data_IF_818476702510
#
_entry.id   IF_818476702510
#
_cell.length_a   1.000
_cell.length_b   1.000
_cell.length_c   1.000
_cell.angle_alpha   90.00
_cell.angle_beta   90.00
_cell.angle_gamma   90.00
#
_symmetry.space_group_name_H-M   'P 1'
#
loop_
_entity.id
_entity.type
_entity.pdbx_description
1 polymer ?
#
# COMPACT_ATOMS: atom_id res chain seq x y z
N UNK A 1 38.67 -20.63 -12.13
CA UNK A 1 38.25 -19.05 -12.46
C UNK A 1 37.34 -19.19 -13.08
N UNK A 2 35.90 -18.44 -12.85
CA UNK A 2 34.64 -18.82 -13.31
C UNK A 2 34.96 -17.64 -14.43
N UNK A 3 34.70 -17.66 -15.86
CA UNK A 3 34.68 -17.06 -16.69
C UNK A 3 33.69 -16.10 -16.96
N UNK A 4 33.63 -15.01 -16.22
CA UNK A 4 32.67 -14.36 -16.49
C UNK A 4 32.15 -13.85 -17.81
N UNK A 5 30.81 -14.26 -18.16
CA UNK A 5 30.64 -13.93 -19.76
C UNK A 5 30.81 -12.30 -19.98
N UNK A 6 31.47 -11.58 -20.55
CA UNK A 6 31.42 -10.02 -21.05
C UNK A 6 30.62 -10.03 -22.38
N UNK A 7 29.85 -8.70 -22.40
CA UNK A 7 29.83 -7.68 -23.71
C UNK A 7 30.11 -6.60 -24.03
N UNK A 8 29.58 -5.95 -24.72
CA UNK A 8 30.17 -4.53 -25.35
C UNK A 8 28.63 -3.79 -25.42
N UNK A 9 28.70 -2.40 -24.96
CA UNK A 9 27.62 -1.54 -25.57
C UNK A 9 27.76 -1.20 -26.62
N UNK A 10 26.81 -1.59 -27.14
CA UNK A 10 26.83 -1.11 -28.88
C UNK A 10 25.70 -0.03 -29.88
N UNK A 11 24.74 0.02 -28.69
CA UNK A 11 23.77 1.10 -28.80
C UNK A 11 23.23 1.78 -27.59
N UNK A 12 23.44 2.77 -27.34
CA UNK A 12 22.29 3.76 -26.07
C UNK A 12 21.36 4.57 -26.54
N UNK A 13 19.91 4.47 -25.92
CA UNK A 13 18.58 4.57 -26.42
C UNK A 13 18.20 5.27 -24.95
N UNK A 14 18.70 6.53 -24.36
CA UNK A 14 18.02 6.74 -23.32
C UNK A 14 18.13 5.62 -21.92
N UNK A 15 17.04 5.39 -21.18
CA UNK A 15 17.19 4.15 -20.73
C UNK A 15 17.08 2.76 -20.85
N UNK A 16 17.66 2.57 -22.11
CA UNK A 16 17.41 1.47 -22.90
C UNK A 16 18.97 0.99 -23.57
N UNK A 17 19.79 -0.02 -23.69
CA UNK A 17 21.16 -0.36 -23.99
C UNK A 17 20.71 -1.53 -24.79
N UNK A 18 22.16 -1.60 -25.84
CA UNK A 18 21.92 -2.50 -26.40
C UNK A 18 23.61 -3.39 -25.93
N UNK A 19 23.47 -4.58 -25.64
CA UNK A 19 24.82 -4.87 -25.35
C UNK A 19 24.88 -6.38 -26.07
N UNK A 20 26.39 -6.45 -26.69
CA UNK A 20 26.76 -7.57 -28.51
C UNK A 20 27.49 -8.39 -27.47
N UNK A 21 26.99 -9.52 -27.30
CA UNK A 21 28.38 -11.19 -26.57
C UNK A 21 28.92 -11.69 -28.30
N UNK A 22 30.49 -11.61 -27.97
CA UNK A 22 31.23 -12.06 -28.85
C UNK A 22 30.93 -14.02 -28.94
N UNK A 23 30.80 -14.21 -27.66
CA UNK A 23 30.49 -16.03 -27.96
C UNK A 23 29.03 -16.34 -28.00
N UNK A 24 28.60 -17.29 -28.64
CA UNK A 24 26.90 -17.71 -28.48
C UNK A 24 26.20 -17.71 -27.15
N UNK A 25 26.71 -17.65 -26.12
CA UNK A 25 26.52 -17.96 -24.75
C UNK A 25 25.43 -16.26 -24.71
N UNK A 26 24.24 -15.97 -25.25
CA UNK A 26 23.59 -14.83 -24.65
C UNK A 26 23.33 -15.24 -22.60
N UNK A 27 23.41 -13.77 -22.16
CA UNK A 27 22.50 -13.52 -21.09
C UNK A 27 21.48 -13.78 -20.95
N UNK A 28 20.63 -14.84 -19.88
CA UNK A 28 19.00 -14.73 -20.00
C UNK A 28 18.02 -13.53 -19.72
N UNK A 29 17.07 -13.54 -20.55
CA UNK A 29 16.35 -12.28 -19.78
C UNK A 29 16.02 -12.48 -18.22
N UNK A 30 15.86 -11.52 -18.31
CA UNK A 30 16.17 -11.05 -16.33
C UNK A 30 17.32 -11.21 -15.76
N UNK A 31 18.29 -11.18 -16.69
CA UNK A 31 19.62 -11.37 -16.52
C UNK A 31 20.13 -9.92 -15.53
N UNK A 32 21.02 -9.82 -14.47
CA UNK A 32 21.31 -8.36 -14.27
C UNK A 32 23.07 -8.49 -14.53
N UNK A 33 22.99 -7.26 -15.71
CA UNK A 33 24.08 -7.21 -15.88
C UNK A 33 24.77 -5.37 -15.46
N UNK A 34 26.53 -5.84 -15.08
CA UNK A 34 27.01 -4.38 -14.25
C UNK A 34 28.03 -4.04 -15.32
N UNK A 35 28.68 -2.94 -14.88
CA UNK A 35 30.01 -2.43 -15.23
C UNK A 35 30.29 -1.12 -14.29
N UNK A 36 31.58 -0.84 -14.23
CA UNK A 36 32.45 -0.07 -13.44
C UNK A 36 32.95 0.83 -13.84
N UNK A 37 32.15 1.99 -13.98
CA UNK A 37 33.15 3.20 -14.67
C UNK A 37 33.27 4.65 -13.52
N UNK A 38 34.73 4.65 -13.39
CA UNK A 38 35.05 5.65 -12.57
C UNK A 38 34.43 5.64 -11.42
N UNK A 39 34.93 4.69 -10.74
CA UNK A 39 34.50 4.19 -9.26
C UNK A 39 32.48 3.96 -9.61
N UNK A 40 31.87 4.23 -10.19
CA UNK A 40 30.66 4.28 -10.10
C UNK A 40 29.96 2.66 -10.79
N UNK A 41 29.11 2.16 -10.17
CA UNK A 41 28.43 1.06 -10.55
C UNK A 41 27.23 1.28 -11.68
N UNK A 42 27.40 0.61 -12.42
CA UNK A 42 26.20 0.38 -13.27
C UNK A 42 25.58 -0.23 -13.17
N UNK A 43 24.32 -0.63 -13.28
CA UNK A 43 23.25 -2.23 -13.56
C UNK A 43 22.08 -2.05 -14.50
N UNK A 44 21.97 -2.77 -15.21
CA UNK A 44 21.01 -2.78 -16.11
C UNK A 44 20.34 -4.62 -16.28
N UNK A 45 19.08 -4.28 -16.49
CA UNK A 45 18.56 -5.85 -16.50
C UNK A 45 18.44 -6.06 -18.16
N UNK A 46 18.34 -7.18 -18.71
CA UNK A 46 18.12 -7.73 -20.06
C UNK A 46 16.91 -8.14 -20.51
N UNK A 47 16.21 -6.96 -20.98
CA UNK A 47 14.63 -7.31 -21.60
C UNK A 47 14.34 -8.19 -22.49
N UNK A 48 15.12 -8.28 -23.63
CA UNK A 48 14.97 -8.93 -24.61
C UNK A 48 16.19 -9.33 -25.59
N UNK A 49 16.26 -9.95 -26.30
CA UNK A 49 16.57 -10.55 -27.19
C UNK A 49 16.76 -10.47 -28.62
N UNK A 50 17.53 -9.62 -29.27
CA UNK A 50 17.24 -8.78 -30.42
C UNK A 50 17.95 -9.08 -31.84
N UNK A 51 18.85 -10.21 -31.73
CA UNK A 51 19.50 -10.86 -32.92
C UNK A 51 21.03 -10.49 -32.75
N UNK A 52 22.12 -11.22 -33.45
CA UNK A 52 23.28 -10.81 -33.97
C UNK A 52 24.07 -10.86 -32.16
N UNK A 53 23.77 -11.85 -31.98
CA UNK A 53 23.97 -11.81 -29.94
C UNK A 53 24.08 -10.76 -29.19
N UNK A 54 23.40 -9.92 -29.30
CA UNK A 54 23.00 -8.48 -28.79
C UNK A 54 21.94 -9.04 -27.88
N UNK A 55 21.49 -8.21 -26.45
CA UNK A 55 20.53 -8.58 -26.32
C UNK A 55 20.15 -7.18 -25.65
N UNK A 56 18.73 -6.57 -25.29
CA UNK A 56 18.95 -5.42 -25.43
C UNK A 56 17.96 -5.28 -23.65
N UNK A 57 18.43 -4.28 -22.79
CA UNK A 57 18.41 -3.97 -21.64
C UNK A 57 17.27 -2.72 -20.77
N UNK A 58 17.20 -2.32 -19.76
CA UNK A 58 17.15 -1.53 -19.23
C UNK A 58 17.69 -1.30 -17.82
N UNK A 59 17.75 -0.01 -17.72
CA UNK A 59 19.22 0.41 -16.73
C UNK A 59 18.47 0.79 -15.80
N UNK A 60 19.00 0.16 -14.52
CA UNK A 60 18.40 0.23 -12.91
C UNK A 60 19.19 1.36 -12.39
N UNK A 61 19.89 2.27 -13.26
CA UNK A 61 20.42 3.39 -12.91
C UNK A 61 20.74 4.45 -13.76
N UNK A 62 21.14 5.52 -13.67
CA UNK A 62 21.05 6.67 -14.56
C UNK A 62 22.08 5.99 -15.80
N UNK A 63 22.33 6.59 -17.30
CA UNK A 63 22.45 6.20 -17.87
C UNK A 63 24.11 7.04 -18.45
N UNK A 64 24.32 8.33 -17.88
CA UNK A 64 25.17 9.65 -17.72
C UNK A 64 26.55 8.79 -17.60
N UNK A 65 27.52 9.04 -18.77
CA UNK A 65 28.34 8.46 -18.59
C UNK A 65 28.54 7.42 -19.53
N UNK A 66 28.04 6.98 -19.76
CA UNK A 66 28.46 5.54 -20.59
C UNK A 66 28.33 6.00 -21.92
N UNK A 67 28.69 4.90 -22.65
CA UNK A 67 29.51 5.19 -24.35
C UNK A 67 29.67 3.57 -24.64
N UNK A 68 29.40 3.62 -26.39
CA UNK A 68 29.69 2.59 -27.07
C UNK A 68 30.72 1.82 -26.45
N UNK A 69 31.37 0.87 -26.88
CA UNK A 69 32.53 0.28 -26.81
C UNK A 69 32.46 0.20 -25.12
N UNK A 70 31.96 0.30 -24.50
CA UNK A 70 32.54 -0.28 -23.13
C UNK A 70 31.89 -1.62 -23.05
N UNK A 71 33.03 -2.37 -21.66
CA UNK A 71 32.52 -3.95 -21.53
C UNK A 71 31.76 -3.48 -20.00
N UNK A 72 30.80 -4.88 -20.73
CA UNK A 72 29.55 -5.46 -19.62
C UNK A 72 29.66 -6.69 -19.10
N UNK A 73 29.56 -6.99 -18.02
CA UNK A 73 29.63 -8.48 -17.65
C UNK A 73 28.31 -8.92 -16.99
N UNK A 74 28.14 -9.65 -17.67
CA UNK A 74 27.03 -10.97 -17.40
C UNK A 74 27.68 -11.88 -16.47
N UNK A 75 26.77 -12.31 -14.94
CA UNK A 75 27.44 -12.67 -13.53
C UNK A 75 26.49 -13.77 -13.38
N UNK A 76 25.40 -14.00 -14.51
CA UNK A 76 24.58 -15.40 -14.85
C UNK A 76 23.69 -15.11 -13.87
N UNK A 77 23.25 -13.98 -12.73
CA UNK A 77 22.29 -13.92 -11.72
C UNK A 77 20.56 -12.67 -12.33
N UNK A 78 19.91 -12.90 -11.48
CA UNK A 78 18.80 -11.89 -11.88
C UNK A 78 18.74 -10.87 -10.63
N UNK A 79 18.47 -9.82 -10.54
CA UNK A 79 18.47 -8.84 -9.22
C UNK A 79 18.34 -9.33 -8.17
N UNK A 80 19.05 -9.48 -7.06
CA UNK A 80 18.68 -9.92 -5.59
C UNK A 80 19.14 -9.28 -4.33
N UNK A 81 18.19 -9.09 -3.69
CA UNK A 81 17.53 -8.58 -2.77
C UNK A 81 18.10 -8.85 -1.56
N UNK A 82 18.84 -8.40 -0.46
CA UNK A 82 18.23 -8.47 1.28
C UNK A 82 17.27 -9.21 1.32
N UNK A 83 16.99 -10.28 2.33
CA UNK A 83 15.73 -10.29 2.61
C UNK A 83 15.76 -10.83 4.88
N UNK A 84 15.18 -10.64 5.60
CA UNK A 84 15.13 -11.29 6.15
C UNK A 84 15.07 -10.26 7.50
N UNK A 85 15.72 -10.36 9.02
CA UNK A 85 15.04 -9.70 10.10
C UNK A 85 16.88 -8.59 9.88
N UNK A 86 17.64 -8.49 9.04
CA UNK A 86 18.48 -7.84 8.82
C UNK A 86 18.16 -6.55 8.28
N UNK A 87 16.85 -5.77 7.61
CA UNK A 87 16.17 -5.43 6.74
C UNK A 87 15.92 -4.77 7.32
N UNK A 88 15.23 -5.36 8.46
CA UNK A 88 14.14 -4.26 9.58
C UNK A 88 15.03 -3.33 9.89
N UNK A 89 14.25 -1.62 10.03
CA UNK A 89 14.64 -0.57 10.14
C UNK A 89 15.44 -0.13 9.48
N UNK A 90 15.71 -0.63 8.13
CA UNK A 90 16.39 -0.13 7.06
C UNK A 90 15.78 0.19 5.40
N UNK A 91 16.39 1.50 5.11
CA UNK A 91 15.94 1.57 3.97
C UNK A 91 16.74 1.33 2.79
N UNK A 92 16.37 0.53 1.89
CA UNK A 92 17.12 0.45 0.85
C UNK A 92 16.78 0.65 -0.66
N UNK A 93 17.61 0.34 -1.74
CA UNK A 93 16.93 1.19 -3.26
C UNK A 93 16.64 0.11 -3.82
N UNK A 94 16.24 -0.30 -5.05
CA UNK A 94 16.10 -1.12 -5.81
C UNK A 94 16.74 -2.59 -6.00
N UNK A 95 18.32 -2.63 -5.66
CA UNK A 95 19.04 -3.30 -5.36
C UNK A 95 19.25 -4.29 -4.16
N UNK A 96 18.95 -3.60 -3.17
CA UNK A 96 19.11 -3.82 -2.25
C UNK A 96 20.37 -3.01 -1.16
N UNK A 97 20.68 -2.48 -1.97
CA UNK A 97 21.97 -1.23 -1.52
C UNK A 97 21.49 0.00 -0.45
N UNK A 98 22.27 -0.03 0.71
CA UNK A 98 21.56 1.09 1.95
C UNK A 98 21.25 2.29 0.86
N UNK A 99 20.26 2.98 1.67
CA UNK A 99 20.31 4.31 1.44
C UNK A 99 19.95 5.59 2.40
N UNK A 100 20.07 4.41 3.47
CA UNK A 100 20.07 5.07 5.16
C UNK A 100 21.24 5.26 5.84
N UNK A 101 22.45 5.25 5.05
CA UNK A 101 24.03 5.95 5.53
C UNK A 101 24.38 4.61 6.31
N UNK A 102 23.40 3.46 6.27
CA UNK A 102 24.13 2.49 7.27
C UNK A 102 25.01 1.49 6.14
N UNK A 103 25.35 0.68 7.10
CA UNK A 103 26.46 -0.64 6.09
C UNK A 103 25.38 -1.51 5.14
N UNK A 104 26.17 -1.78 3.91
CA UNK A 104 25.32 -3.14 3.31
C UNK A 104 25.09 -4.21 3.95
N UNK A 105 23.87 -5.15 3.57
CA UNK A 105 23.66 -6.14 4.40
C UNK A 105 24.63 -7.34 3.75
N UNK A 106 25.89 -7.45 4.60
CA UNK A 106 26.59 -8.94 4.07
C UNK A 106 26.42 -10.19 2.98
N UNK A 107 26.73 -9.88 2.46
CA UNK A 107 26.43 -11.11 1.19
C UNK A 107 26.16 -12.62 1.56
N UNK A 108 26.73 -12.87 3.07
CA UNK A 108 26.54 -14.14 3.83
C UNK A 108 25.11 -14.27 4.22
N UNK A 109 24.36 -12.76 4.50
CA UNK A 109 23.04 -13.16 5.26
C UNK A 109 22.44 -13.62 3.66
N UNK A 110 20.97 -13.87 4.00
CA UNK A 110 20.18 -14.21 2.48
C UNK A 110 19.82 -13.16 2.23
N UNK A 111 19.95 -13.15 0.75
CA UNK A 111 19.60 -12.38 -0.53
C UNK A 111 18.31 -13.55 -1.16
N UNK A 112 17.57 -13.03 -1.74
CA UNK A 112 16.59 -13.62 -3.02
C UNK A 112 16.31 -12.68 -4.19
N UNK A 113 16.10 -13.42 -5.19
CA UNK A 113 15.98 -12.79 -6.19
C UNK A 113 14.38 -12.33 -6.33
N UNK A 114 14.12 -10.83 -6.92
CA UNK A 114 12.91 -10.66 -7.05
C UNK A 114 12.13 -10.95 -7.78
N UNK A 115 12.69 -11.85 -8.60
CA UNK A 115 11.99 -12.93 -9.47
C UNK A 115 11.30 -14.31 -9.35
N UNK A 116 10.14 -14.02 -8.39
CA UNK A 116 9.78 -14.93 -7.89
C UNK A 116 8.09 -15.71 -8.48
N UNK A 117 8.30 -16.89 -8.33
CA UNK A 117 6.62 -17.60 -9.25
C UNK A 117 5.53 -16.84 -7.78
N UNK A 118 4.05 -16.65 -8.22
CA UNK A 118 3.20 -16.93 -7.45
C UNK A 118 3.17 -18.00 -6.92
N UNK A 119 2.52 -18.47 -5.36
CA UNK A 119 2.57 -19.33 -4.92
C UNK A 119 1.14 -20.22 -5.22
N UNK A 120 1.80 -21.36 -5.45
CA UNK A 120 0.70 -22.55 -6.30
C UNK A 120 -0.62 -22.82 -5.33
N UNK A 121 -1.42 -23.33 -6.15
CA UNK A 121 -2.39 -23.24 -5.79
C UNK A 121 -3.11 -24.23 -4.13
N UNK A 122 -2.10 -24.80 -4.23
CA UNK A 122 -1.91 -26.18 -2.62
C UNK A 122 -1.29 -25.54 -1.35
N UNK A 123 -0.01 -24.60 -1.65
CA UNK A 123 0.35 -23.47 -1.02
C UNK A 123 -0.64 -22.09 -0.72
N UNK A 124 -1.46 -22.22 -1.12
CA UNK A 124 -2.13 -20.78 -0.56
C UNK A 124 -3.57 -21.39 0.23
N UNK A 125 -3.41 -20.47 0.99
CA UNK A 125 -4.57 -20.49 2.13
C UNK A 125 -5.74 -20.26 2.10
N UNK A 126 -6.55 -21.39 1.55
CA UNK A 126 -8.41 -20.73 1.31
C UNK A 126 -9.24 -20.78 1.66
N UNK A 127 -8.92 -20.12 3.77
CA UNK A 127 -9.49 -19.56 4.60
C UNK A 127 -9.82 -18.13 4.01
N UNK A 128 -10.84 -17.55 4.62
CA UNK A 128 -11.13 -15.72 4.63
C UNK A 128 -11.00 -15.50 5.90
N UNK A 129 -10.06 -14.69 6.31
CA UNK A 129 -9.65 -14.09 7.45
C UNK A 129 -9.58 -12.55 6.97
N UNK A 130 -10.35 -12.15 8.54
CA UNK A 130 -9.88 -10.73 8.50
C UNK A 130 -8.98 -10.51 9.04
N UNK A 131 -8.17 -9.53 8.66
CA UNK A 131 -7.51 -8.65 9.03
C UNK A 131 -7.87 -7.75 9.92
N UNK A 132 -7.66 -7.87 11.66
CA UNK A 132 -8.62 -7.08 12.40
C UNK A 132 -7.43 -5.26 12.48
N UNK A 133 -7.55 -4.18 11.89
CA UNK A 133 -6.80 -3.12 12.08
C UNK A 133 -7.12 -2.24 13.36
N UNK A 134 -8.06 -2.61 14.17
CA UNK A 134 -8.26 -1.84 15.42
C UNK A 134 -8.28 -0.64 15.19
N UNK A 135 -8.68 0.00 13.48
CA UNK A 135 -9.42 1.13 13.48
C UNK A 135 -11.41 0.87 13.10
N UNK A 136 -12.07 1.56 13.60
CA UNK A 136 -13.19 1.14 13.60
C UNK A 136 -14.13 1.36 12.33
N UNK A 137 -13.95 2.00 11.42
CA UNK A 137 -14.53 2.55 10.46
C UNK A 137 -14.05 1.20 9.44
N UNK A 138 -12.52 1.03 9.04
CA UNK A 138 -12.45 0.13 8.32
C UNK A 138 -13.07 -1.25 8.75
N UNK A 139 -12.85 -1.67 9.91
CA UNK A 139 -12.73 -2.86 10.53
C UNK A 139 -14.66 -3.33 10.47
N UNK A 140 -15.31 -2.24 10.56
CA UNK A 140 -16.75 -2.75 10.26
C UNK A 140 -17.18 -2.33 8.75
N UNK A 141 -17.65 -1.21 8.26
CA UNK A 141 -17.54 -1.07 6.99
C UNK A 141 -16.76 -1.33 5.31
N UNK A 142 -15.06 -1.73 5.50
CA UNK A 142 -14.46 -2.06 5.01
C UNK A 142 -13.47 -3.35 5.30
N UNK A 143 -13.61 -3.93 5.75
CA UNK A 143 -13.16 -5.07 6.64
C UNK A 143 -11.86 -5.34 5.49
N UNK A 144 -10.30 -5.28 5.79
CA UNK A 144 -9.36 -6.36 4.85
C UNK A 144 -9.29 -7.39 5.28
N UNK A 145 -9.59 -8.50 3.90
CA UNK A 145 -8.87 -9.73 3.92
C UNK A 145 -7.27 -10.21 4.17
N UNK A 146 -7.06 -10.43 5.29
CA UNK A 146 -5.47 -10.99 5.41
C UNK A 146 -5.40 -11.68 4.32
N UNK A 147 -3.75 -11.32 3.31
CA UNK A 147 -3.65 -11.56 2.23
C UNK A 147 -4.23 -10.96 1.36
N UNK A 148 -5.07 -10.40 1.04
CA UNK A 148 -5.77 -9.19 0.83
C UNK A 148 -5.13 -7.89 -0.31
N UNK A 149 -5.80 -7.51 -1.35
CA UNK A 149 -4.84 -6.10 -1.69
C UNK A 149 -6.33 -4.94 -1.74
N UNK A 150 -5.84 -4.15 -0.78
CA UNK A 150 -6.38 -2.88 -0.50
C UNK A 150 -5.73 -1.93 -1.05
N UNK A 151 -6.83 -0.96 -2.13
CA UNK A 151 -6.76 0.32 -2.64
C UNK A 151 -7.02 1.72 -1.61
N UNK A 152 -5.73 2.19 -1.64
CA UNK A 152 -6.22 3.73 -0.94
C UNK A 152 -6.25 4.44 -2.15
N UNK A 153 -7.28 5.39 -1.73
CA UNK A 153 -7.51 6.32 -2.59
C UNK A 153 -7.29 7.37 -1.49
N UNK A 154 -7.07 8.96 -2.39
CA UNK A 154 -7.35 10.13 -1.72
C UNK A 154 -5.97 11.39 -1.90
N UNK A 155 -6.64 12.02 -1.61
CA UNK A 155 -6.19 13.44 -2.39
C UNK A 155 -5.02 13.63 -1.09
N UNK A 156 -4.68 14.79 -1.62
CA UNK A 156 -2.98 15.75 -0.63
C UNK A 156 -3.84 16.12 0.69
N UNK A 157 -3.20 15.48 1.89
CA UNK A 157 -3.52 16.26 2.55
C UNK A 157 -4.67 15.64 3.88
N UNK A 158 -5.10 14.39 3.01
CA UNK A 158 -6.51 13.53 3.93
C UNK A 158 -6.11 12.91 5.20
N UNK A 159 -4.60 12.79 5.64
CA UNK A 159 -4.38 11.86 6.42
C UNK A 159 -3.99 10.39 5.65
N UNK A 160 -3.62 10.33 4.40
CA UNK A 160 -3.12 9.18 3.98
C UNK A 160 -1.95 8.29 4.56
N UNK A 161 -0.73 8.87 5.22
CA UNK A 161 0.40 8.74 5.59
C UNK A 161 0.02 8.63 7.21
N UNK A 162 -0.51 9.17 7.96
CA UNK A 162 -0.92 8.88 9.11
C UNK A 162 -1.98 7.70 9.06
N UNK A 163 -2.59 7.10 8.30
CA UNK A 163 -3.06 6.09 7.99
C UNK A 163 -2.50 4.75 7.73
N UNK A 164 -1.68 5.00 7.13
CA UNK A 164 -0.29 4.26 7.29
C UNK A 164 0.55 3.93 8.07
N UNK A 165 0.95 4.81 8.89
CA UNK A 165 1.87 4.70 10.04
C UNK A 165 0.49 3.67 10.74
N UNK A 166 -0.72 4.51 11.07
CA UNK A 166 -1.10 4.12 11.98
C UNK A 166 -1.92 2.28 11.83
N UNK A 167 -1.96 1.89 10.87
CA UNK A 167 -1.97 0.54 10.32
C UNK A 167 -0.75 -0.58 10.79
N UNK A 168 0.73 -0.02 10.12
CA UNK A 168 2.00 -0.34 10.12
C UNK A 168 2.06 -0.35 11.97
N UNK A 169 1.59 0.63 13.11
CA UNK A 169 1.93 0.29 14.68
C UNK A 169 1.17 -0.63 15.17
N UNK A 170 -0.15 -0.61 14.42
CA UNK A 170 -1.19 -1.56 15.37
C UNK A 170 -1.13 -3.29 14.72
N UNK A 171 -0.43 -3.73 13.29
CA UNK A 171 0.10 -4.54 13.25
C UNK A 171 1.41 -5.12 13.95
N UNK A 172 2.25 -4.27 13.99
CA UNK A 172 2.98 -4.85 14.82
C UNK A 172 2.92 -4.71 16.73
N UNK A 173 1.84 -4.23 16.90
CA UNK A 173 1.93 -4.34 18.34
C UNK A 173 0.80 -5.41 18.70
N UNK A 174 -0.19 -5.35 18.29
CA UNK A 174 -0.98 -6.12 18.19
C UNK A 174 -1.25 -7.95 17.55
N UNK A 175 -0.60 -7.42 16.07
CA UNK A 175 -0.26 -8.86 15.58
C UNK A 175 1.06 -9.17 15.89
N UNK A 176 2.17 -8.78 16.13
CA UNK A 176 3.64 -8.92 16.24
C UNK A 176 4.11 -9.50 14.64
N UNK A 177 3.03 -8.64 13.51
CA UNK A 177 3.76 -8.50 12.40
C UNK A 177 5.08 -7.67 12.25
N UNK A 178 5.11 -8.11 10.55
CA UNK A 178 6.22 -7.24 9.85
C UNK A 178 5.40 -6.29 9.03
N UNK A 179 5.87 -5.42 8.54
CA UNK A 179 5.63 -4.51 7.29
C UNK A 179 6.83 -3.74 6.82
N UNK A 180 6.75 -3.68 5.15
CA UNK A 180 7.45 -3.36 4.05
C UNK A 180 6.55 -2.38 3.30
N UNK A 181 7.51 -1.26 3.49
CA UNK A 181 6.97 -0.05 2.22
C UNK A 181 7.82 0.28 1.24
N UNK A 182 7.29 0.33 0.22
CA UNK A 182 7.81 0.30 -1.03
C UNK A 182 7.25 2.04 -1.45
N UNK A 183 8.69 2.86 -1.87
CA UNK A 183 8.39 3.69 -2.45
C UNK A 183 8.82 4.07 -4.20
N UNK A 184 7.06 3.76 -5.24
CA UNK A 184 7.32 3.86 -6.07
C UNK A 184 7.37 4.89 -6.89
N UNK A 185 8.53 5.65 -7.13
CA UNK A 185 8.40 7.00 -7.75
C UNK A 185 8.06 8.10 -6.85
N UNK A 186 8.30 8.52 -5.40
CA UNK A 186 7.65 8.81 -4.82
C UNK A 186 9.03 9.95 -4.44
N UNK A 187 8.65 11.53 -3.66
CA UNK A 187 9.43 12.16 -3.55
C UNK A 187 10.47 11.96 -2.43
N UNK A 188 11.98 12.21 -3.14
CA UNK A 188 12.84 11.55 -1.68
C UNK A 188 12.95 12.36 -0.22
N UNK A 189 12.34 13.72 -0.34
CA UNK A 189 11.82 14.14 0.86
C UNK A 189 10.91 13.51 1.69
N UNK A 190 9.81 13.04 1.15
CA UNK A 190 8.48 12.27 1.54
C UNK A 190 8.35 11.19 1.55
N UNK A 191 9.88 10.39 1.27
CA UNK A 191 10.51 9.01 1.66
C UNK A 191 10.97 9.14 2.89
N UNK A 192 12.14 10.60 3.59
CA UNK A 192 13.03 10.63 4.10
C UNK A 192 12.19 10.82 5.58
N UNK A 193 11.04 11.77 5.10
CA UNK A 193 9.74 12.19 6.22
C UNK A 193 9.33 11.21 6.74
N UNK A 194 8.93 9.96 6.28
CA UNK A 194 8.60 8.65 6.85
C UNK A 194 9.38 7.79 7.69
N UNK A 195 10.61 7.58 7.20
CA UNK A 195 11.58 6.94 7.87
C UNK A 195 11.94 7.66 9.10
N UNK A 196 11.69 9.20 8.98
CA UNK A 196 12.12 9.31 10.39
C UNK A 196 10.56 9.55 11.21
N UNK A 197 9.31 9.91 10.91
CA UNK A 197 8.34 9.60 11.51
C UNK A 197 8.26 8.05 12.06
N UNK A 198 8.34 7.40 11.71
CA UNK A 198 8.59 5.62 12.24
C UNK A 198 9.44 5.38 13.21
N UNK A 199 10.67 6.02 12.54
CA UNK A 199 11.57 5.67 14.08
C UNK A 199 10.94 6.78 15.35
N UNK A 200 10.24 7.84 15.05
CA UNK A 200 10.18 7.91 16.22
C UNK A 200 8.97 8.08 17.17
N UNK A 201 7.63 7.39 16.27
CA UNK A 201 6.82 6.83 16.95
C UNK A 201 6.95 4.97 17.23
N UNK A 202 8.56 4.65 17.03
CA UNK A 202 8.94 3.21 17.67
C UNK A 202 8.20 2.51 16.49
N UNK A 203 7.96 2.55 15.23
CA UNK A 203 7.69 1.51 14.36
C UNK A 203 8.78 1.02 13.37
N UNK A 204 9.54 1.83 13.61
CA UNK A 204 11.07 1.62 12.49
C UNK A 204 11.65 0.51 12.42
N UNK A 205 11.73 -0.14 13.75
CA UNK A 205 12.31 -1.68 14.18
C UNK A 205 11.20 -2.75 13.19
N UNK A 206 10.31 -2.26 13.07
CA UNK A 206 9.19 -3.76 12.57
C UNK A 206 9.22 -3.63 11.40
N UNK A 207 9.75 -2.24 10.23
CA UNK A 207 9.61 -2.08 9.18
C UNK A 207 10.79 -1.79 8.22
N UNK A 208 10.49 -2.78 7.23
CA UNK A 208 11.60 -2.91 6.14
C UNK A 208 11.34 -1.48 5.49
N UNK A 209 12.06 -0.48 4.12
CA UNK A 209 11.80 0.41 3.58
C UNK A 209 12.67 -0.06 2.17
N UNK A 210 11.41 0.25 0.94
CA UNK A 210 12.62 0.05 -0.11
C UNK A 210 11.77 1.46 -1.14
N UNK A 211 12.99 1.94 -1.85
CA UNK A 211 12.49 3.12 -2.60
C UNK A 211 13.24 3.69 -3.62
N UNK A 212 12.17 3.47 -5.03
CA UNK A 212 12.69 3.89 -6.24
C UNK A 212 12.01 5.36 -6.61
N UNK A 213 12.45 6.51 -6.00
CA UNK A 213 12.43 7.67 -6.19
C UNK A 213 12.17 8.27 -7.66
N UNK A 214 11.36 9.52 -7.47
CA UNK A 214 10.80 9.92 -8.76
C UNK A 214 11.59 10.23 -9.93
N UNK A 215 13.05 10.62 -9.79
CA UNK A 215 14.14 10.76 -10.38
C UNK A 215 15.50 9.66 -10.67
N UNK A 216 14.91 8.52 -10.55
CA UNK A 216 15.25 7.31 -10.97
C UNK A 216 14.59 7.22 -12.13
N UNK A 217 15.51 6.18 -12.93
CA UNK A 217 15.02 5.55 -14.59
C UNK A 217 14.10 4.66 -14.22
N UNK A 218 13.42 4.51 -15.30
CA UNK A 218 11.97 4.01 -15.38
C UNK A 218 12.06 2.33 -14.89
N UNK A 219 13.73 1.88 -15.69
CA UNK A 219 13.98 0.43 -14.70
C UNK A 219 13.71 0.56 -13.68
N UNK A 220 14.05 0.85 -12.45
CA UNK A 220 13.59 1.22 -11.03
C UNK A 220 12.50 1.22 -10.86
N UNK A 221 11.63 2.15 -11.18
CA UNK A 221 10.50 2.52 -10.55
C UNK A 221 9.75 1.18 -11.01
N UNK A 222 10.13 0.28 -12.08
CA UNK A 222 9.60 -0.96 -12.45
C UNK A 222 9.98 -2.01 -12.03
N UNK A 223 10.60 -1.78 -11.02
CA UNK A 223 11.25 -3.54 -10.17
C UNK A 223 11.37 -3.23 -8.62
N UNK A 224 11.28 -1.27 -7.93
CA UNK A 224 11.25 -1.58 -6.76
C UNK A 224 9.95 -1.97 -5.64
N UNK A 225 8.94 -1.85 -6.79
CA UNK A 225 7.74 -2.91 -5.66
C UNK A 225 7.77 -4.58 -5.83
N UNK A 226 8.69 -5.08 -6.72
CA UNK A 226 9.03 -6.31 -6.51
C UNK A 226 10.33 -6.77 -6.04
N UNK A 227 11.47 -5.89 -5.71
CA UNK A 227 11.79 -5.65 -4.34
C UNK A 227 11.59 -5.91 -3.45
N UNK A 228 10.65 -4.62 -2.48
CA UNK A 228 10.08 -4.87 -1.37
C UNK A 228 9.03 -6.20 -1.02
N UNK A 229 8.42 -6.49 -2.30
CA UNK A 229 7.38 -7.96 -2.51
C UNK A 229 8.41 -8.76 -1.54
N UNK A 230 9.60 -9.11 -2.46
CA UNK A 230 10.55 -10.29 -2.22
C UNK A 230 10.45 -9.77 -0.50
N UNK A 231 11.27 -9.45 -0.16
CA UNK A 231 11.23 -9.01 1.54
C UNK A 231 10.28 -9.48 1.86
N UNK A 232 8.82 -9.08 1.82
CA UNK A 232 7.14 -9.38 2.88
C UNK A 232 7.15 -10.73 2.38
N UNK A 233 7.87 -11.07 1.17
CA UNK A 233 7.85 -12.76 0.79
C UNK A 233 8.48 -13.79 1.95
N UNK A 234 9.71 -13.28 2.23
CA UNK A 234 10.23 -13.77 3.28
C UNK A 234 9.81 -14.22 4.77
N UNK A 235 9.52 -12.54 4.54
CA UNK A 235 8.71 -12.69 6.33
C UNK A 235 7.16 -13.90 6.31
N UNK A 236 6.83 -13.87 5.45
CA UNK A 236 5.74 -14.83 5.06
C UNK A 236 5.89 -16.12 4.94
N UNK A 237 7.07 -16.57 4.24
CA UNK A 237 7.56 -18.07 4.18
C UNK A 237 8.56 -18.61 4.78
N UNK A 238 9.17 -17.80 5.43
CA UNK A 238 10.00 -18.45 6.02
C UNK A 238 10.77 -18.30 7.92
N UNK A 239 9.43 -16.96 8.03
CA UNK A 239 9.61 -16.55 9.30
C UNK A 239 7.99 -16.65 9.59
N UNK A 240 7.03 -17.36 8.88
CA UNK A 240 5.65 -17.24 9.14
C UNK A 240 5.23 -16.01 9.92
N UNK A 241 5.21 -15.17 8.99
CA UNK A 241 4.31 -14.09 10.20
C UNK A 241 3.52 -13.60 9.00
N UNK A 242 2.18 -12.86 9.58
CA UNK A 242 1.90 -11.77 8.60
C UNK A 242 2.61 -10.39 9.06
N UNK A 243 2.39 -9.86 7.32
CA UNK A 243 3.06 -9.00 6.87
C UNK A 243 2.47 -7.90 6.35
N UNK A 244 1.99 -6.96 6.17
CA UNK A 244 1.94 -5.66 5.39
C UNK A 244 2.78 -4.94 4.33
N UNK A 245 2.14 -5.00 3.56
CA UNK A 245 3.23 -4.51 2.48
C UNK A 245 2.33 -2.77 1.89
N UNK A 246 3.12 -2.17 1.93
CA UNK A 246 2.97 -0.78 1.41
C UNK A 246 3.39 -0.67 0.18
N UNK A 247 2.85 -0.12 -0.99
CA UNK A 247 2.98 0.43 -2.39
C UNK A 247 2.78 1.64 -2.62
N UNK A 248 3.75 2.70 -2.44
CA UNK A 248 2.96 3.78 -2.94
C UNK A 248 4.00 4.75 -4.24
N UNK A 249 3.41 4.73 -5.19
CA UNK A 249 1.98 4.31 -5.79
C UNK A 249 1.95 3.50 -6.92
N UNK A 250 1.17 2.76 -7.25
CA UNK A 250 1.13 1.46 -7.98
C UNK A 250 1.16 2.43 -8.95
N UNK A 251 0.46 3.10 -9.45
CA UNK A 251 0.38 4.19 -10.94
C UNK A 251 1.59 4.24 -11.39
N UNK A 252 2.82 4.35 -10.29
CA UNK A 252 4.08 4.37 -10.90
C UNK A 252 5.22 3.55 -11.45
N UNK A 253 4.60 2.30 -10.94
CA UNK A 253 4.60 1.36 -11.36
C UNK A 253 4.35 0.77 -13.03
N UNK A 254 2.99 1.12 -13.18
CA UNK A 254 2.78 1.48 -14.37
C UNK A 254 3.25 2.31 -15.65
N UNK A 255 3.33 2.95 -15.27
CA UNK A 255 3.64 4.79 -15.96
C UNK A 255 5.37 4.43 -16.48
N UNK A 256 6.25 3.88 -15.53
CA UNK A 256 7.55 3.06 -15.80
C UNK A 256 7.32 2.52 -16.84
N UNK A 257 6.72 1.39 -16.78
CA UNK A 257 6.53 0.07 -18.18
C UNK A 257 6.08 1.09 -19.24
N UNK A 258 5.48 1.99 -19.20
CA UNK A 258 5.10 2.91 -20.21
C UNK A 258 6.48 3.09 -21.19
N UNK A 259 7.25 4.10 -20.29
CA UNK A 259 8.38 4.91 -20.85
C UNK A 259 8.79 4.14 -21.47
N UNK A 260 9.49 3.10 -21.35
CA UNK A 260 10.25 2.13 -21.66
C UNK A 260 10.09 1.18 -23.27
N UNK A 261 8.31 1.31 -23.20
CA UNK A 261 7.59 0.11 -23.87
C UNK A 261 8.34 0.26 -25.48
N UNK A 262 8.12 1.92 -25.46
CA UNK A 262 8.10 1.82 -27.58
C UNK A 262 10.32 1.68 -27.75
N UNK A 263 10.66 2.24 -26.66
CA UNK A 263 12.22 1.81 -26.68
C UNK A 263 12.77 0.26 -26.67
N UNK A 264 11.41 -0.73 -26.06
CA UNK A 264 11.92 -2.12 -26.04
C UNK A 264 11.13 -2.71 -27.31
N UNK A 265 10.64 -1.42 -28.64
CA UNK A 265 10.04 -1.67 -29.66
C UNK A 265 8.74 -2.84 -30.10
N UNK A 266 8.19 -2.26 -29.04
CA UNK A 266 6.61 -2.61 -28.59
C UNK A 266 5.47 -1.74 -29.26
N UNK A 267 4.31 -1.55 -29.71
CA UNK A 267 3.40 -0.84 -30.63
C UNK A 267 2.90 -0.54 -29.06
N UNK A 268 2.28 0.24 -28.88
CA UNK A 268 1.44 1.16 -27.99
C UNK A 268 -0.35 0.40 -28.04
N UNK A 269 -0.77 -0.01 -27.09
CA UNK A 269 -1.97 -0.12 -26.92
C UNK A 269 -2.81 0.67 -26.49
N UNK A 270 -4.41 0.95 -26.18
CA UNK A 270 -5.14 1.82 -25.81
C UNK A 270 -4.50 3.20 -24.86
N UNK A 271 -4.42 4.29 -24.88
CA UNK A 271 -4.11 5.32 -24.40
C UNK A 271 -2.56 5.72 -24.09
N UNK A 272 -2.18 4.79 -24.69
CA UNK A 272 -0.34 4.66 -24.66
C UNK A 272 0.27 3.75 -24.48
N UNK A 273 -0.29 2.93 -23.19
CA UNK A 273 0.37 1.81 -22.36
C UNK A 273 1.19 0.84 -23.43
N UNK A 274 1.74 -0.36 -22.29
CA UNK A 274 2.67 -1.28 -22.78
C UNK A 274 1.58 -2.25 -23.13
N UNK A 275 1.60 -2.86 -24.06
CA UNK A 275 0.49 -3.99 -24.54
C UNK A 275 0.73 -5.03 -23.20
N UNK A 276 1.77 -5.11 -22.17
CA UNK A 276 2.01 -5.86 -21.38
C UNK A 276 1.50 -5.40 -19.96
N UNK A 277 0.73 -4.63 -19.88
CA UNK A 277 0.39 -3.88 -18.80
C UNK A 277 -0.50 -4.68 -17.78
N UNK A 278 -1.10 -5.77 -18.65
CA UNK A 278 -2.31 -6.84 -17.65
C UNK A 278 -1.07 -7.82 -17.02
N UNK A 279 -0.50 -8.22 -17.64
CA UNK A 279 0.76 -8.93 -17.35
C UNK A 279 1.27 -8.92 -16.54
N UNK A 280 2.27 -7.72 -16.94
CA UNK A 280 3.10 -6.90 -15.55
C UNK A 280 2.45 -6.99 -14.11
N UNK A 281 1.09 -6.37 -13.61
CA UNK A 281 0.47 -6.27 -13.31
C UNK A 281 0.34 -7.14 -12.46
N UNK A 282 0.05 -8.48 -13.68
CA UNK A 282 -0.72 -9.28 -12.59
C UNK A 282 0.46 -10.28 -11.89
N UNK A 283 1.81 -10.16 -12.86
CA UNK A 283 2.66 -11.03 -12.39
C UNK A 283 3.20 -10.19 -10.92
N UNK A 284 3.25 -8.94 -10.35
CA UNK A 284 3.22 -8.62 -9.04
C UNK A 284 2.20 -8.63 -8.26
N UNK A 285 0.68 -8.22 -8.56
CA UNK A 285 -0.16 -9.10 -8.12
C UNK A 285 -0.55 -10.51 -7.16
N UNK A 286 -0.16 -11.79 -8.53
CA UNK A 286 -0.68 -12.83 -7.84
C UNK A 286 0.37 -13.17 -6.50
N UNK A 287 1.57 -12.93 -6.33
CA UNK A 287 2.26 -13.06 -5.48
C UNK A 287 1.74 -12.52 -4.28
N UNK A 288 0.88 -11.36 -3.81
CA UNK A 288 0.48 -10.88 -2.62
C UNK A 288 -1.11 -12.09 -2.35
N UNK A 289 -0.60 -12.54 -1.39
CA UNK A 289 -1.62 -13.51 -0.81
C UNK A 289 -1.11 -14.31 0.21
N UNK A 290 -2.43 -14.99 0.98
CA UNK A 290 -2.33 -15.68 1.94
C UNK A 290 -1.51 -17.02 1.88
N UNK A 291 -0.69 -17.63 2.45
CA UNK A 291 -0.20 -19.24 2.81
C UNK A 291 -0.88 -19.67 3.48
N UNK A 292 -0.49 -20.94 3.85
CA UNK A 292 -0.03 -21.79 5.00
C UNK A 292 0.80 -21.67 5.94
N UNK A 293 1.31 -20.77 5.54
CA UNK A 293 2.94 -20.44 6.44
C UNK A 293 2.58 -18.84 6.61
N UNK A 294 1.74 -17.85 6.36
CA UNK A 294 1.63 -16.41 6.87
C UNK A 294 0.82 -15.97 5.46
N UNK A 295 0.45 -14.35 5.80
CA UNK A 295 -0.02 -13.73 4.71
C UNK A 295 0.76 -12.08 4.63
N UNK A 296 0.95 -12.21 2.88
CA UNK A 296 1.38 -10.57 2.66
C UNK A 296 -0.05 -9.92 2.27
N UNK A 297 -0.46 -8.93 3.32
CA UNK A 297 -1.30 -8.14 2.54
C UNK A 297 -1.11 -7.14 2.02
N UNK A 298 -1.48 -6.62 1.17
CA UNK A 298 -0.82 -5.30 0.43
C UNK A 298 -2.27 -4.01 0.63
N UNK A 299 -1.13 -2.79 0.99
CA UNK A 299 -2.01 -1.43 0.78
C UNK A 299 -1.75 -0.79 -0.39
N UNK A 300 -2.47 -0.47 -1.28
CA UNK A 300 -1.50 0.19 -2.11
C UNK A 300 -2.20 1.43 -3.15
N UNK A 301 -1.75 2.39 -2.87
CA UNK A 301 -1.87 4.08 -3.43
C UNK A 301 -2.16 3.97 -4.75
N UNK A 302 -3.30 4.56 -4.97
CA UNK A 302 -3.78 4.38 -6.33
C UNK A 302 -4.19 5.57 -6.89
N UNK A 303 -3.86 6.05 -7.65
CA UNK A 303 -3.78 7.53 -8.68
C UNK A 303 -4.58 7.54 -9.90
N UNK A 304 -5.27 7.79 -9.88
CA UNK A 304 -6.46 7.82 -11.39
C UNK A 304 -6.54 8.97 -11.66
N UNK A 305 -6.02 9.01 -13.13
CA UNK A 305 -5.45 10.18 -13.81
C UNK A 305 -6.96 10.64 -13.90
N UNK A 306 -6.55 12.55 -14.32
CA UNK A 306 -7.72 13.05 -14.61
C UNK A 306 -9.18 12.69 -13.97
N UNK A 307 -9.26 11.89 -13.03
CA UNK A 307 -10.54 11.10 -12.26
C UNK A 307 -11.27 10.27 -13.24
N UNK A 308 -10.05 9.70 -14.32
CA UNK A 308 -10.85 9.00 -14.87
C UNK A 308 -10.67 7.31 -14.34
N UNK A 309 -11.61 6.45 -14.44
CA UNK A 309 -11.80 5.03 -13.60
C UNK A 309 -11.48 4.64 -14.57
N UNK A 310 -12.02 4.56 -16.23
CA UNK A 310 -12.29 4.27 -17.38
C UNK A 310 -10.23 3.84 -18.15
N UNK A 311 -9.18 4.78 -17.38
CA UNK A 311 -8.09 4.76 -17.66
C UNK A 311 -7.66 3.36 -17.76
N UNK A 312 -6.99 2.63 -18.79
CA UNK A 312 -6.22 1.25 -18.15
C UNK A 312 -5.49 1.14 -17.19
N UNK A 313 -4.62 2.08 -17.04
CA UNK A 313 -4.18 1.79 -15.29
C UNK A 313 -5.02 1.47 -14.38
N UNK A 314 -5.77 2.62 -13.46
CA UNK A 314 -6.44 1.89 -12.56
C UNK A 314 -7.52 1.00 -13.02
N UNK A 315 -8.15 1.20 -14.07
CA UNK A 315 -9.03 -0.10 -14.52
C UNK A 315 -7.92 -1.67 -14.26
N UNK A 316 -6.59 -2.20 -14.64
CA UNK A 316 -6.39 -3.15 -14.78
C UNK A 316 -6.01 -3.27 -12.97
N UNK A 317 -5.70 -2.48 -12.18
CA UNK A 317 -5.33 -2.21 -11.07
C UNK A 317 -6.51 -2.53 -10.01
N UNK A 318 -7.53 -1.92 -10.19
CA UNK A 318 -9.46 -2.33 -9.59
C UNK A 318 -9.72 -3.65 -9.91
N UNK A 319 -9.34 -4.08 -10.81
CA UNK A 319 -9.49 -5.95 -11.37
C UNK A 319 -8.94 -6.39 -10.07
N UNK A 320 -7.61 -6.15 -9.50
CA UNK A 320 -6.87 -7.48 -8.49
C UNK A 320 -7.67 -7.02 -7.12
N UNK A 321 -7.76 -5.51 -6.15
CA UNK A 321 -8.19 -5.25 -5.42
C UNK A 321 -9.15 -6.03 -5.13
N UNK A 322 -9.49 -5.98 -3.41
CA UNK A 322 -10.25 -6.82 -2.37
C UNK A 322 -11.07 -5.88 -1.63
N UNK A 323 -10.40 -4.78 -1.39
CA UNK A 323 -11.38 -3.69 -0.56
C UNK A 323 -10.48 -2.53 -1.49
N UNK A 324 -11.31 -1.41 -0.88
CA UNK A 324 -11.12 -0.21 -1.34
C UNK A 324 -11.49 1.06 -0.24
N UNK A 325 -10.45 1.29 -0.14
CA UNK A 325 -10.28 2.63 1.14
C UNK A 325 -10.18 3.80 0.34
N UNK A 326 -11.24 4.78 0.83
CA UNK A 326 -11.51 6.20 0.18
C UNK A 326 -11.20 7.07 1.01
N UNK A 327 -10.32 8.05 1.26
CA UNK A 327 -9.77 9.50 2.17
C UNK A 327 -10.56 10.53 1.45
N UNK A 328 -11.55 11.09 2.44
CA UNK A 328 -12.15 11.91 1.55
C UNK A 328 -11.59 13.33 2.64
N UNK A 329 -11.80 14.50 1.70
CA UNK A 329 -11.64 15.75 1.76
C UNK A 329 -12.13 16.46 2.72
N UNK A 330 -13.74 16.08 2.51
CA UNK A 330 -14.77 16.63 3.16
C UNK A 330 -15.14 15.83 4.15
N UNK A 331 -14.77 14.85 4.85
CA UNK A 331 -14.48 14.21 6.03
C UNK A 331 -13.46 15.00 6.52
N UNK A 332 -11.99 14.91 6.26
CA UNK A 332 -11.16 15.69 6.61
C UNK A 332 -11.63 17.18 7.14
N UNK A 333 -11.96 18.20 6.88
CA UNK A 333 -12.55 19.57 7.06
C UNK A 333 -13.34 19.33 7.98
N UNK A 334 -14.46 18.53 8.26
CA UNK A 334 -15.21 18.25 9.70
C UNK A 334 -14.23 17.67 10.73
N UNK A 335 -13.26 17.89 10.66
CA UNK A 335 -12.18 17.24 11.73
C UNK A 335 -12.59 15.84 12.28
N UNK A 336 -12.80 14.75 11.58
CA UNK A 336 -13.34 13.21 11.18
C UNK A 336 -11.75 12.83 10.93
N UNK A 337 -11.04 11.68 11.71
CA UNK A 337 -10.27 11.17 11.14
C UNK A 337 -10.34 9.58 12.14
N UNK A 338 -9.36 8.76 11.20
CA UNK A 338 -9.21 8.78 9.74
C UNK A 338 -10.44 9.17 9.09
N UNK A 339 -9.70 9.80 8.10
CA UNK A 339 -11.10 10.95 7.10
C UNK A 339 -11.29 9.63 5.75
N UNK A 340 -11.48 8.38 6.66
CA UNK A 340 -12.50 7.07 5.18
C UNK A 340 -13.44 7.96 5.43
N UNK A 341 -13.78 7.72 3.96
CA UNK A 341 -15.33 7.72 3.49
C UNK A 341 -16.16 6.47 3.52
N UNK A 342 -17.25 6.58 4.57
CA UNK A 342 -17.89 5.30 5.16
C UNK A 342 -19.00 4.92 3.84
N UNK A 343 -19.73 5.56 2.68
CA UNK A 343 -19.95 5.56 1.64
C UNK A 343 -19.52 4.83 0.26
N UNK A 344 -18.15 5.27 0.04
CA UNK A 344 -17.55 5.04 -0.84
C UNK A 344 -16.23 4.31 -0.79
N UNK A 345 -15.98 3.84 0.42
CA UNK A 345 -15.39 2.96 0.93
C UNK A 345 -15.96 1.50 0.52
N UNK A 346 -15.11 0.05 0.39
CA UNK A 346 -15.67 -0.90 -0.08
C UNK A 346 -15.06 -1.83 0.02
N UNK A 347 -15.43 -3.40 0.69
CA UNK A 347 -14.90 -4.79 1.09
C UNK A 347 -15.90 -5.70 0.22
N UNK A 348 -14.89 -6.73 -0.87
CA UNK A 348 -15.68 -7.49 -0.94
C UNK A 348 -16.17 -9.00 0.33
N UNK A 349 -15.24 -9.11 1.35
CA UNK A 349 -16.02 -9.95 2.17
C UNK A 349 -16.88 -9.17 3.18
N UNK A 350 -17.57 -8.12 2.75
CA UNK A 350 -18.58 -7.38 4.02
C UNK A 350 -19.71 -8.27 3.17
N UNK A 351 -20.19 -9.29 3.61
CA UNK A 351 -20.83 -10.33 3.12
C UNK A 351 -21.24 -11.18 4.45
N UNK A 352 -22.49 -12.17 4.96
CA UNK A 352 -23.12 -12.07 6.02
C UNK A 352 -22.05 -13.61 6.16
N UNK A 353 -21.79 -14.37 5.19
CA UNK A 353 -21.55 -16.02 5.57
C UNK A 353 -19.40 -15.40 5.62
N UNK A 354 -19.45 -14.55 5.34
CA UNK A 354 -17.64 -14.45 5.13
C UNK A 354 -17.60 -13.53 7.40
N UNK A 355 -18.24 -12.20 7.40
CA UNK A 355 -17.91 -11.90 8.70
C UNK A 355 -18.77 -11.75 9.79
N UNK A 356 -19.79 -12.90 9.70
CA UNK A 356 -21.28 -13.17 10.14
C UNK A 356 -22.23 -12.42 10.11
N UNK A 357 -23.56 -12.40 10.66
CA UNK A 357 -24.77 -11.98 9.97
C UNK A 357 -24.73 -10.81 11.39
N UNK A 358 -24.26 -10.93 12.19
CA UNK A 358 -24.16 -9.65 13.20
C UNK A 358 -23.75 -8.36 13.03
N UNK A 359 -22.20 -8.97 12.41
CA UNK A 359 -21.26 -7.66 11.80
C UNK A 359 -21.82 -7.22 10.45
N UNK A 360 -22.47 -7.92 9.51
CA UNK A 360 -23.18 -7.41 8.04
C UNK A 360 -24.38 -6.64 9.03
N UNK A 361 -25.21 -7.09 9.34
CA UNK A 361 -26.11 -6.42 9.66
C UNK A 361 -26.03 -4.94 10.58
N UNK A 362 -24.84 -4.74 11.38
CA UNK A 362 -24.54 -3.52 12.16
C UNK A 362 -23.61 -2.86 10.89
N UNK A 363 -23.23 -3.58 9.62
CA UNK A 363 -22.48 -2.37 8.84
C UNK A 363 -23.61 -1.97 7.57
N UNK A 364 -24.42 -2.89 7.16
CA UNK A 364 -25.47 -2.47 6.69
C UNK A 364 -26.54 -1.16 7.04
N UNK A 365 -26.92 -1.22 8.62
CA UNK A 365 -27.54 -0.31 8.99
C UNK A 365 -27.16 1.09 9.24
N UNK A 366 -25.71 0.81 9.56
CA UNK A 366 -25.29 1.99 9.97
C UNK A 366 -24.56 2.86 8.49
N UNK A 367 -24.64 2.34 6.94
CA UNK A 367 -25.03 2.55 5.54
C UNK A 367 -25.66 3.28 5.74
N UNK A 368 -26.71 2.31 5.75
CA UNK A 368 -28.41 3.56 5.17
C UNK A 368 -28.81 4.32 6.16
N UNK A 369 -27.93 4.94 7.49
CA UNK A 369 -28.62 5.63 8.76
C UNK A 369 -27.32 6.87 7.67
N UNK A 370 -26.38 6.67 7.12
CA UNK A 370 -25.45 7.60 6.64
C UNK A 370 -26.47 7.89 5.29
N UNK A 371 -26.44 7.10 4.37
CA UNK A 371 -27.03 7.42 3.43
C UNK A 371 -28.36 8.06 3.22
N UNK A 372 -29.58 7.82 4.02
CA UNK A 372 -30.30 8.56 4.10
C UNK A 372 -30.01 9.92 5.10
N UNK A 373 -29.20 10.07 5.86
CA UNK A 373 -28.99 11.29 6.42
C UNK A 373 -27.99 11.82 4.64
N UNK A 374 -27.48 11.47 4.27
CA UNK A 374 -26.63 12.08 3.03
C UNK A 374 -27.66 12.72 2.54
N UNK A 375 -28.46 12.18 1.84
CA UNK A 375 -29.99 12.54 1.21
C UNK A 375 -30.51 13.79 1.96
N UNK A 376 -30.46 13.54 2.94
CA UNK A 376 -31.64 14.71 3.72
C UNK A 376 -30.82 16.09 4.48
N UNK A 377 -29.51 16.06 3.81
CA UNK A 377 -28.62 17.06 3.75
C UNK A 377 -28.98 18.14 3.24
N UNK A 378 -30.01 18.04 1.86
CA UNK A 378 -29.97 19.19 1.14
C UNK A 378 -31.12 19.69 1.87
N UNK A 379 -32.12 19.14 1.79
CA UNK A 379 -32.86 19.58 2.80
C UNK A 379 -33.19 20.39 4.13
N UNK A 380 -31.99 19.41 4.89
CA UNK A 380 -31.87 20.54 5.79
C UNK A 380 -31.03 21.90 5.71
N UNK A 381 -30.23 21.99 4.81
CA UNK A 381 -29.81 23.14 4.54
C UNK A 381 -30.96 24.32 4.02
N UNK A 382 -31.75 23.76 3.25
CA UNK A 382 -32.70 25.00 2.79
C UNK A 382 -33.88 25.10 3.60
N UNK A 383 -34.39 24.24 4.11
CA UNK A 383 -35.73 24.30 5.76
C UNK A 383 -36.00 23.83 6.62
N UNK A 384 -33.81 23.69 6.62
CA UNK A 384 -33.83 23.43 8.57
C UNK A 384 -34.20 21.89 9.12
N UNK A 385 -34.17 21.85 10.26
CA UNK A 385 -34.33 20.55 11.02
C UNK A 385 -35.88 20.58 11.23
N UNK A 386 -36.40 21.19 11.36
CA UNK A 386 -37.71 21.27 11.90
C UNK A 386 -38.81 20.99 11.02
N UNK A 387 -38.41 20.91 9.64
CA UNK A 387 -39.28 20.68 8.52
C UNK A 387 -39.51 19.40 8.78
N UNK A 388 -38.18 18.17 8.77
CA UNK A 388 -38.60 16.80 8.80
C UNK A 388 -39.30 16.31 9.94
N UNK A 389 -39.64 15.12 9.54
CA UNK A 389 -40.41 14.38 10.35
C UNK A 389 -39.94 13.72 11.36
N UNK A 390 -40.62 13.15 12.61
CA UNK A 390 -39.72 12.97 13.97
C UNK A 390 -39.11 11.81 13.82
N UNK A 391 -39.11 10.86 12.69
CA UNK A 391 -38.22 9.81 12.22
C UNK A 391 -37.07 10.31 11.61
N UNK A 392 -36.99 11.03 10.61
CA UNK A 392 -36.09 11.88 9.97
C UNK A 392 -35.41 12.66 10.67
N UNK A 393 -35.88 13.66 12.15
CA UNK A 393 -34.80 14.34 13.02
C UNK A 393 -34.17 12.95 13.51
N UNK A 394 -34.47 11.83 14.23
CA UNK A 394 -33.83 10.89 14.90
C UNK A 394 -33.24 9.90 13.92
N UNK A 395 -33.25 9.59 12.65
CA UNK A 395 -32.19 9.33 11.80
C UNK A 395 -30.97 11.00 11.77
N UNK A 396 -31.26 11.53 11.45
CA UNK A 396 -30.01 12.22 11.22
C UNK A 396 -29.22 12.77 12.72
N UNK A 397 -29.70 12.47 14.03
CA UNK A 397 -29.26 12.37 15.33
C UNK A 397 -28.31 11.44 15.57
N UNK A 398 -28.68 10.22 15.14
CA UNK A 398 -27.87 8.87 15.24
C UNK A 398 -26.94 8.74 14.65
N UNK A 399 -26.97 9.00 13.09
CA UNK A 399 -26.27 9.62 11.93
C UNK A 399 -25.38 10.15 12.15
N UNK A 400 -25.51 11.93 12.99
CA UNK A 400 -24.63 12.51 13.63
C UNK A 400 -23.20 11.66 14.27
N UNK A 401 -24.04 10.95 15.15
CA UNK A 401 -23.23 10.24 16.22
C UNK A 401 -22.15 9.32 15.66
N UNK A 402 -22.86 8.55 15.00
CA UNK A 402 -22.38 7.59 13.68
C UNK A 402 -21.17 8.34 13.47
N UNK A 403 -21.30 9.44 12.44
CA UNK A 403 -20.15 10.29 11.80
C UNK A 403 -19.03 10.37 13.22
N UNK A 404 -19.52 10.90 14.44
CA UNK A 404 -18.82 11.38 15.12
C UNK A 404 -17.77 10.08 15.77
N UNK A 405 -18.29 8.77 15.97
CA UNK A 405 -17.98 7.75 16.34
C UNK A 405 -16.92 7.06 15.25
N UNK A 406 -17.14 7.20 14.35
CA UNK A 406 -16.44 6.92 13.61
C UNK A 406 -14.76 7.28 13.15
N UNK A 407 -14.61 8.61 14.15
CA UNK A 407 -13.33 9.18 14.44
C UNK A 407 -12.28 8.15 15.85
N UNK A 408 -11.78 8.31 15.66
CA UNK A 408 -10.87 7.65 16.41
C UNK A 408 -9.42 8.44 16.70
N UNK A 409 -8.96 8.39 17.95
CA UNK A 409 -7.49 8.75 18.44
C UNK A 409 -6.71 7.79 17.79
N UNK A 410 -5.74 7.67 17.31
CA UNK A 410 -4.86 7.44 16.59
C UNK A 410 -3.31 7.48 17.33
N UNK A 411 -2.68 6.33 17.60
CA UNK A 411 -1.63 6.26 18.09
C UNK A 411 -0.08 7.15 17.77
N UNK A 412 -0.25 7.04 16.28
CA UNK A 412 1.01 7.75 15.51
C UNK A 412 0.66 9.45 15.67
N UNK A 413 -0.62 9.62 16.25
CA UNK A 413 -1.00 11.23 15.88
C UNK A 413 -0.84 11.60 17.24
N UNK A 414 -0.24 11.07 18.34
CA UNK A 414 -0.31 11.77 19.52
C UNK A 414 0.43 12.46 20.05
N UNK A 415 1.59 12.87 19.41
CA UNK A 415 2.23 14.17 19.72
C UNK A 415 1.14 15.18 19.34
N UNK A 416 0.81 15.31 18.20
CA UNK A 416 -0.02 16.60 17.78
C UNK A 416 -1.24 16.66 18.63
N UNK A 417 -2.10 15.79 18.59
CA UNK A 417 -3.38 15.54 18.91
C UNK A 417 -3.33 15.40 20.51
N UNK A 418 -2.28 15.25 21.34
CA UNK A 418 -2.31 15.28 22.87
C UNK A 418 -3.66 14.38 23.77
N UNK A 419 -3.65 13.45 22.54
CA UNK A 419 -4.76 12.36 23.16
C UNK A 419 -4.20 10.98 23.01
N UNK A 420 -4.23 10.64 24.02
CA UNK A 420 -3.41 9.26 23.57
C UNK A 420 -4.35 8.18 22.60
N UNK A 421 -3.70 7.19 21.68
CA UNK A 421 -4.16 6.63 20.67
C UNK A 421 -4.57 5.22 21.14
N UNK A 422 -5.59 4.89 20.59
CA UNK A 422 -6.73 3.34 20.96
C UNK A 422 -6.66 2.60 19.58
N UNK A 423 -6.59 1.09 20.27
CA UNK A 423 -6.68 -0.02 19.25
C UNK A 423 -8.08 -0.16 19.59
N UNK A 424 -9.18 -0.46 18.78
CA UNK A 424 -10.57 -0.91 19.12
C UNK A 424 -10.67 -2.13 18.43
N UNK A 425 -10.70 -3.22 19.76
CA UNK A 425 -11.10 -4.58 19.09
C UNK A 425 -12.33 -4.91 18.31
N UNK A 426 -12.62 -5.19 17.11
CA UNK A 426 -13.62 -5.47 16.29
C UNK A 426 -15.01 -5.57 17.24
N UNK A 427 -15.00 -6.46 17.98
CA UNK A 427 -16.01 -6.83 19.24
C UNK A 427 -16.23 -5.67 19.68
N UNK A 428 -16.06 -4.65 20.00
CA UNK A 428 -16.48 -3.31 20.92
C UNK A 428 -16.64 -2.05 19.63
N UNK A 429 -16.01 -2.06 18.37
CA UNK A 429 -16.28 -1.93 17.47
C UNK A 429 -18.27 -2.12 17.09
N UNK A 430 -18.54 -3.20 16.80
CA UNK A 430 -19.50 -3.99 16.35
C UNK A 430 -20.77 -3.40 17.59
N UNK A 431 -20.23 -3.63 19.24
CA UNK A 431 -21.15 -3.33 19.80
C UNK A 431 -21.18 -1.94 20.66
N UNK A 432 -20.14 -0.89 19.68
CA UNK A 432 -20.61 0.73 20.04
C UNK A 432 -21.38 0.87 18.94
N UNK A 433 -21.33 0.59 17.27
CA UNK A 433 -22.40 0.88 16.86
C UNK A 433 -23.63 -0.01 16.93
N UNK A 434 -23.75 -0.76 16.92
CA UNK A 434 -24.98 -1.87 17.21
C UNK A 434 -26.02 -1.05 18.37
N UNK A 435 -25.12 -0.45 19.18
CA UNK A 435 -26.09 0.22 20.63
C UNK A 435 -26.48 1.68 19.83
N UNK A 436 -25.64 2.37 19.36
CA UNK A 436 -25.84 4.04 18.72
C UNK A 436 -27.09 3.45 17.35
N UNK A 437 -27.34 2.23 16.40
CA UNK A 437 -28.40 2.17 15.71
C UNK A 437 -29.60 1.27 16.36
N UNK A 438 -29.50 0.63 17.06
CA UNK A 438 -30.70 0.24 18.08
C UNK A 438 -30.72 1.65 19.26
N UNK A 439 -30.37 2.40 19.24
CA UNK A 439 -31.34 3.58 20.03
C UNK A 439 -30.34 3.76 21.10
N UNK A 440 -29.87 2.41 22.04
CA UNK A 440 -29.29 2.63 23.23
C UNK A 440 -28.60 3.91 23.55
N UNK A 441 -27.89 4.89 22.71
CA UNK A 441 -27.13 5.66 23.14
C UNK A 441 -27.90 7.33 22.91
N UNK A 442 -29.36 6.93 22.45
CA UNK A 442 -29.70 8.07 22.14
C UNK A 442 -29.77 9.67 23.11
N UNK A 443 -29.92 9.40 24.25
CA UNK A 443 -29.67 9.94 25.50
C UNK A 443 -28.31 11.37 25.80
N UNK A 444 -27.61 10.15 24.82
CA UNK A 444 -25.96 11.14 25.07
C UNK A 444 -25.39 12.11 23.72
N UNK A 445 -25.02 12.91 24.69
CA UNK A 445 -24.94 14.27 23.47
C UNK A 445 -23.65 14.10 22.35
N UNK A 446 -24.31 14.84 20.72
CA UNK A 446 -23.54 14.26 20.03
C UNK A 446 -21.98 14.79 20.45
N UNK A 447 -21.09 15.17 21.07
CA UNK A 447 -20.03 15.76 21.24
C UNK A 447 -19.20 14.36 21.73
N UNK A 448 -20.25 13.87 22.20
CA UNK A 448 -19.14 12.94 23.81
C UNK A 448 -18.87 11.80 22.59
N UNK A 449 -19.28 11.05 21.40
CA UNK A 449 -18.77 10.40 20.46
C UNK A 449 -17.57 10.70 19.67
N UNK A 450 -17.28 12.12 19.23
CA UNK A 450 -16.06 12.60 18.80
C UNK A 450 -14.72 12.13 19.36
N UNK A 451 -13.73 11.58 18.57
CA UNK A 451 -12.05 11.26 18.99
C UNK A 451 -12.46 10.72 20.21
N UNK A 452 -13.00 9.24 20.39
CA UNK A 452 -13.21 8.28 21.31
C UNK A 452 -13.13 6.25 20.42
N UNK A 453 -12.47 5.55 21.83
CA UNK A 453 -12.83 4.42 21.47
C UNK A 453 -13.80 3.78 21.45
N UNK A 454 -14.21 3.33 22.70
CA UNK A 454 -14.64 2.48 22.85
C UNK A 454 -16.55 3.28 23.61
N UNK A 455 -17.64 2.18 24.30
CA UNK A 455 -18.69 2.85 24.55
C UNK A 455 -18.26 3.66 25.50
N UNK A 456 -17.85 2.77 26.57
CA UNK A 456 -17.40 3.31 27.94
C UNK A 456 -16.36 4.45 27.81
N UNK A 457 -15.92 5.25 27.03
CA UNK A 457 -15.57 6.60 26.48
C UNK A 457 -16.25 7.56 26.38
N UNK A 458 -17.33 6.91 25.24
CA UNK A 458 -18.45 7.84 25.22
C UNK A 458 -19.18 8.22 26.52
N UNK A 459 -19.51 7.32 27.34
CA UNK A 459 -20.31 7.62 28.66
C UNK A 459 -19.32 8.13 30.02
N UNK A 460 -18.21 8.38 29.71
CA UNK A 460 -17.07 8.65 30.22
C UNK A 460 -17.12 10.53 29.86
N UNK A 461 -17.02 10.60 28.84
CA UNK A 461 -17.16 11.98 27.96
C UNK A 461 -18.28 12.77 27.98
N UNK A 462 -18.92 11.98 28.25
CA UNK A 462 -21.05 12.39 28.30
C UNK A 462 -20.96 12.96 29.70
N UNK A 463 -20.26 12.33 31.01
CA UNK A 463 -20.38 12.78 32.40
C UNK A 463 -19.34 14.29 32.38
N UNK A 464 -18.06 14.27 31.47
CA UNK A 464 -17.53 14.97 31.74
C UNK A 464 -17.68 16.72 31.01
N UNK A 465 -18.41 16.35 30.32
CA UNK A 465 -19.03 17.27 29.14
C UNK A 465 -20.51 18.16 30.07
N UNK A 466 -21.04 17.33 31.10
CA UNK A 466 -22.19 17.67 32.20
C UNK A 466 -21.44 18.18 32.97
N UNK A 467 -20.28 17.92 33.40
CA UNK A 467 -20.01 18.42 34.84
C UNK A 467 -18.90 19.96 34.53
N UNK A 468 -18.56 20.54 32.76
CA UNK A 468 -18.20 21.37 32.55
C UNK A 468 -19.37 22.60 31.80
N UNK A 469 -20.38 21.80 31.91
CA UNK A 469 -21.75 23.06 31.83
C UNK A 469 -21.83 23.44 32.83
N UNK A 470 -21.81 23.32 34.17
CA UNK A 470 -22.48 22.95 35.72
C UNK A 470 -21.59 24.58 35.80
#
# INVERSE_FOLDING_TARGET
MNNVNTGKIVQISGPVIDVQFESGVLPKIREALSLTVDGRRYVMEVAQHVGDNTVRCVMLSGSEGLSRGMQVEAPGKTIEVPVGENTLGRMFNVLGDPIDGGEAVPVTEPHKSIYRKAPSFDEQNPAVEILETGIKVIDLLEPYPKGGKIGLFGGAGVGKTVLIQELIHNVAMEHGGYSVFTGVGERSREGNDLWREMRESGVGDKTALVFGQMNESPGVRMRVALSGLTMAEHFRDEEHKDVLLFIDTIFRFVQAGSEVSTLLGRMPSAVGYQPTLANEMGELQERITSTKDGSVTSVQAVYVPADDLTDPAPATTFAHLDATTVLSRKIAEQGIYPAVDPLESTSRILEADVVGEEHYRIAREVQETLQKYSELQDIIAILGMDELSDEDQLTVQRARKIQRFLSQPMHVAEKFSSVPGVYVPLGETLRGFKAIVDGEMDQYPEAAFYNVGTLEDVIAKAKQLEAEAI
#
